data_IF_452195705666
#
_entry.id   IF_452195705666
#
_cell.length_a   1.000
_cell.length_b   1.000
_cell.length_c   1.000
_cell.angle_alpha   90.00
_cell.angle_beta   90.00
_cell.angle_gamma   90.00
#
_symmetry.space_group_name_H-M   'P 1'
#
loop_
_entity.id
_entity.type
_entity.pdbx_description
1 polymer ?
#
# COMPACT_ATOMS: atom_id res chain seq x y z
N UNK A 1 -3.10 33.16 19.85
CA UNK A 1 -4.73 33.37 19.84
C UNK A 1 -5.32 34.61 19.77
N UNK A 2 -5.19 35.15 18.74
CA UNK A 2 -6.27 36.52 18.66
C UNK A 2 -7.89 36.27 18.67
N UNK A 3 -8.83 36.80 19.77
CA UNK A 3 -9.80 36.78 19.72
C UNK A 3 -10.73 38.18 18.95
N UNK A 4 -11.01 37.90 18.30
CA UNK A 4 -12.05 39.51 17.70
C UNK A 4 -13.49 38.87 17.48
N UNK A 5 -14.32 39.36 18.40
CA UNK A 5 -15.52 39.28 18.49
C UNK A 5 -16.61 39.49 17.13
N UNK A 6 -16.86 38.43 16.73
CA UNK A 6 -17.90 38.24 15.33
C UNK A 6 -16.86 38.48 13.88
N UNK A 7 -15.31 37.88 13.95
CA UNK A 7 -14.69 37.78 12.81
C UNK A 7 -14.21 35.96 13.09
N UNK A 8 -14.14 35.55 12.42
CA UNK A 8 -13.82 33.53 12.54
C UNK A 8 -12.58 33.32 13.14
N UNK A 9 -12.36 32.94 14.54
CA UNK A 9 -11.23 32.94 14.92
C UNK A 9 -10.75 31.79 14.75
N UNK A 10 -9.61 31.52 13.71
CA UNK A 10 -8.77 30.53 13.12
C UNK A 10 -7.30 30.47 13.94
N UNK A 11 -7.43 29.25 14.19
CA UNK A 11 -5.68 28.77 14.79
C UNK A 11 -5.41 27.99 13.86
N UNK A 12 -4.25 28.29 13.15
CA UNK A 12 -3.03 27.74 11.93
C UNK A 12 -2.34 26.80 12.85
N UNK A 13 -1.86 25.90 12.54
CA UNK A 13 -0.54 24.99 13.10
C UNK A 13 0.38 24.93 11.30
N UNK A 14 1.09 25.17 11.44
CA UNK A 14 2.33 24.76 10.20
C UNK A 14 3.47 24.09 10.68
N UNK A 15 3.66 22.77 10.57
CA UNK A 15 5.00 22.35 10.32
C UNK A 15 6.06 22.02 8.75
N UNK A 16 6.56 22.84 9.41
CA UNK A 16 7.59 22.64 7.94
C UNK A 16 9.16 21.24 8.18
N UNK A 17 9.30 21.06 7.12
CA UNK A 17 9.99 19.71 6.82
C UNK A 17 9.68 18.68 7.74
N UNK A 18 8.32 18.13 7.81
CA UNK A 18 8.08 17.37 7.99
C UNK A 18 8.75 15.79 8.43
N UNK A 19 8.81 15.24 9.09
CA UNK A 19 9.42 13.84 9.14
C UNK A 19 8.77 13.02 9.74
N UNK A 20 8.88 11.76 9.81
CA UNK A 20 8.11 10.62 10.13
C UNK A 20 7.66 11.03 11.67
N UNK A 21 8.82 11.47 12.36
CA UNK A 21 8.00 11.96 14.15
C UNK A 21 7.05 12.59 13.92
N UNK A 22 7.02 13.29 13.53
CA UNK A 22 5.70 14.33 13.44
C UNK A 22 4.86 13.40 13.14
N UNK A 23 4.36 12.23 13.12
CA UNK A 23 3.25 11.41 13.00
C UNK A 23 2.53 11.40 14.13
N UNK A 24 0.98 12.10 14.12
CA UNK A 24 -0.17 11.54 15.82
C UNK A 24 -1.11 11.96 15.80
N UNK A 25 -1.55 12.51 16.55
CA UNK A 25 -2.99 13.16 17.13
C UNK A 25 -2.67 15.01 17.22
N UNK A 26 -3.33 15.52 16.54
CA UNK A 26 -2.97 17.16 16.62
C UNK A 26 -4.26 17.66 17.40
N UNK A 27 -4.04 18.15 17.85
CA UNK A 27 -5.35 18.57 18.98
C UNK A 27 -5.78 20.02 19.18
N UNK A 28 -6.72 20.76 18.47
CA UNK A 28 -6.71 21.93 19.26
C UNK A 28 -7.83 22.13 19.72
N UNK A 29 -7.04 22.71 21.22
CA UNK A 29 -8.08 22.88 22.44
C UNK A 29 -8.30 24.37 22.83
N UNK A 30 -9.47 25.24 21.95
CA UNK A 30 -9.52 26.32 22.48
C UNK A 30 -10.12 26.54 24.15
N UNK A 31 -10.30 27.83 24.56
CA UNK A 31 -10.29 27.82 26.39
C UNK A 31 -11.78 27.67 25.84
N UNK A 32 -12.62 28.20 24.97
CA UNK A 32 -14.24 28.40 25.13
C UNK A 32 -14.54 27.28 24.42
N UNK A 33 -14.24 26.57 23.96
CA UNK A 33 -15.19 25.79 23.08
C UNK A 33 -14.45 23.79 23.12
N UNK A 34 -15.82 23.21 22.48
CA UNK A 34 -14.98 21.91 22.72
C UNK A 34 -13.50 21.40 22.08
N UNK A 35 -12.40 20.61 23.05
CA UNK A 35 -11.52 20.16 21.83
C UNK A 35 -11.93 19.21 20.67
N UNK A 36 -11.34 19.34 19.28
CA UNK A 36 -11.08 18.84 18.47
C UNK A 36 -9.51 18.30 17.91
N UNK A 37 -9.85 17.08 16.97
CA UNK A 37 -8.03 16.52 16.48
C UNK A 37 -8.42 16.02 15.30
N UNK A 38 -7.21 16.01 14.46
CA UNK A 38 -6.79 15.74 13.35
C UNK A 38 -5.85 14.69 13.72
N UNK A 39 -5.37 13.87 12.77
CA UNK A 39 -4.45 12.46 12.64
C UNK A 39 -3.90 12.58 11.15
N UNK A 40 -2.66 12.98 11.66
CA UNK A 40 -1.73 13.15 10.81
C UNK A 40 -0.62 11.79 10.74
N UNK A 41 -0.50 11.61 9.05
CA UNK A 41 0.24 10.58 8.72
C UNK A 41 1.39 10.63 7.91
N UNK A 42 2.65 11.23 8.32
CA UNK A 42 3.57 11.64 7.80
C UNK A 42 4.34 10.18 6.90
N UNK A 43 4.35 10.09 5.94
CA UNK A 43 4.75 9.05 4.95
C UNK A 43 6.09 9.24 4.03
N UNK A 44 6.65 8.59 4.09
CA UNK A 44 8.03 8.65 3.64
C UNK A 44 7.97 8.06 1.62
N UNK A 45 8.00 8.73 1.13
CA UNK A 45 8.13 8.77 -0.55
C UNK A 45 8.77 7.07 -0.79
N UNK A 46 9.87 6.63 0.00
CA UNK A 46 10.81 5.79 -0.63
C UNK A 46 10.21 4.44 -0.33
N UNK A 47 9.39 3.81 0.91
CA UNK A 47 9.23 3.15 1.24
C UNK A 47 7.51 2.52 0.21
N UNK A 48 7.61 2.74 -1.04
CA UNK A 48 7.09 2.28 -1.94
C UNK A 48 7.59 1.25 -2.81
N UNK A 49 8.80 0.15 -1.87
CA UNK A 49 9.38 -1.30 -2.38
C UNK A 49 8.42 -2.35 -2.21
N UNK A 50 8.12 -2.86 -3.33
CA UNK A 50 7.49 -4.52 -2.60
C UNK A 50 5.89 -3.91 -3.03
N UNK A 51 5.30 -3.73 -4.08
CA UNK A 51 4.35 -4.47 -4.51
C UNK A 51 4.58 -5.69 -4.96
N UNK A 52 4.04 -6.52 -3.78
CA UNK A 52 4.25 -7.91 -3.74
C UNK A 52 4.05 -8.46 -5.57
N UNK A 53 5.51 -9.09 -5.68
CA UNK A 53 5.43 -10.37 -6.78
C UNK A 53 4.76 -11.97 -5.63
N UNK A 54 3.45 -11.79 -6.40
CA UNK A 54 2.37 -13.03 -6.30
C UNK A 54 3.19 -13.93 -7.17
N UNK A 55 4.40 -14.65 -7.03
CA UNK A 55 4.24 -16.36 -7.58
C UNK A 55 3.82 -16.85 -6.99
N UNK A 56 2.54 -17.47 -7.38
CA UNK A 56 1.57 -18.32 -8.04
C UNK A 56 1.01 -18.84 -8.55
N UNK A 57 1.82 -18.49 -9.89
CA UNK A 57 1.02 -19.03 -11.49
C UNK A 57 1.66 -20.54 -11.40
N UNK A 58 0.56 -21.38 -10.55
CA UNK A 58 0.75 -22.74 -10.43
C UNK A 58 0.71 -22.93 -12.00
N UNK A 59 1.51 -23.43 -12.98
CA UNK A 59 1.45 -24.02 -14.31
C UNK A 59 1.21 -25.72 -13.82
N UNK A 60 0.08 -25.83 -14.67
CA UNK A 60 -0.29 -26.66 -14.14
C UNK A 60 0.01 -27.42 -15.77
N UNK A 61 1.31 -27.86 -15.81
CA UNK A 61 1.32 -28.98 -16.89
C UNK A 61 0.67 -30.13 -16.60
N UNK A 62 -0.20 -29.81 -17.75
CA UNK A 62 -0.94 -31.39 -18.24
C UNK A 62 0.05 -32.28 -18.97
N UNK A 63 1.16 -32.50 -18.15
CA UNK A 63 2.32 -33.38 -18.79
C UNK A 63 1.59 -34.75 -19.41
N UNK A 64 1.72 -34.52 -20.80
CA UNK A 64 1.03 -35.65 -21.87
C UNK A 64 1.32 -37.14 -21.28
N UNK A 65 0.90 -37.72 -20.82
CA UNK A 65 1.10 -39.07 -20.22
C UNK A 65 2.42 -39.36 -20.89
N UNK A 66 3.47 -40.13 -20.13
CA UNK A 66 4.65 -40.74 -20.40
C UNK A 66 4.20 -41.60 -21.41
N UNK A 67 3.62 -42.51 -21.24
CA UNK A 67 3.22 -43.59 -21.82
C UNK A 67 2.25 -43.72 -23.12
N UNK A 68 2.06 -42.23 -24.06
CA UNK A 68 1.79 -41.55 -25.16
C UNK A 68 2.90 -41.24 -25.95
N UNK A 69 3.59 -40.79 -25.18
CA UNK A 69 4.87 -40.29 -25.91
C UNK A 69 5.90 -41.27 -26.51
N UNK A 70 5.93 -42.44 -25.38
CA UNK A 70 6.47 -43.84 -26.07
C UNK A 70 5.87 -44.37 -27.04
N UNK A 71 4.27 -44.71 -27.35
CA UNK A 71 3.86 -45.19 -28.16
C UNK A 71 3.78 -44.42 -29.46
N UNK A 72 4.09 -43.25 -29.53
CA UNK A 72 3.86 -42.56 -30.48
C UNK A 72 5.76 -42.54 -31.26
N UNK A 73 7.06 -42.82 -30.38
CA UNK A 73 8.13 -43.07 -30.74
C UNK A 73 8.54 -44.47 -31.35
N UNK A 74 7.26 -45.41 -31.03
CA UNK A 74 7.64 -46.46 -31.01
C UNK A 74 6.87 -46.74 -32.65
N UNK A 75 5.52 -45.77 -32.52
CA UNK A 75 4.58 -45.92 -33.85
C UNK A 75 5.79 -45.14 -35.38
N UNK A 76 6.63 -44.16 -34.91
CA UNK A 76 7.66 -43.45 -35.98
C UNK A 76 8.94 -44.58 -36.34
N UNK A 77 9.09 -45.32 -35.40
CA UNK A 77 10.46 -45.93 -35.70
C UNK A 77 9.74 -47.42 -35.87
N UNK A 78 8.05 -47.81 -36.26
CA UNK A 78 8.17 -49.01 -36.72
C UNK A 78 7.54 -48.62 -38.67
N UNK A 79 7.05 -47.51 -39.11
CA UNK A 79 6.52 -46.66 -39.82
C UNK A 79 7.61 -46.19 -40.94
N UNK A 80 8.80 -45.44 -40.75
CA UNK A 80 10.02 -45.22 -40.95
C UNK A 80 11.18 -46.24 -41.22
#
# INVERSE_FOLDING_TARGET
>A
VLETRGEEITSTLTIEKADMLHTGKFTCAPSYAKPDFVTVHVIDSESRAELQLNQSSRVNVNCLPIPVLLLAALLYTYIG
#
